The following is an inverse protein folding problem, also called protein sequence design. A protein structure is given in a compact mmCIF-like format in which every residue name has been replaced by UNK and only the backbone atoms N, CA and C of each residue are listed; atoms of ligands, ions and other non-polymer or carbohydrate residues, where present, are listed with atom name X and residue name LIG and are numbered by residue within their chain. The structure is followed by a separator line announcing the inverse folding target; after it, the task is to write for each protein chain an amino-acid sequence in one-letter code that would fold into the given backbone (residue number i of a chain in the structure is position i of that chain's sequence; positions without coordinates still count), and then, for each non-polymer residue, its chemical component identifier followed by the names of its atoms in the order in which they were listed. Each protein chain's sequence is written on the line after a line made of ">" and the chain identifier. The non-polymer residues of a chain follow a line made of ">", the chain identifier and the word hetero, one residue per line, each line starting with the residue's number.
data_IF_821442302627
#
_entry.id   IF_821442302627
#
_cell.length_a   1.000
_cell.length_b   1.000
_cell.length_c   1.000
_cell.angle_alpha   90.00
_cell.angle_beta   90.00
_cell.angle_gamma   90.00
#
_symmetry.space_group_name_H-M   'P 1'
#
loop_
_entity.id
_entity.type
_entity.pdbx_description
1 polymer ?
#
# COMPACT_ATOMS: atom_id res chain seq x y z
N UNK A 1 0.82 -3.61 6.30
CA UNK A 1 -0.42 -3.37 5.89
C UNK A 1 -1.47 -1.88 5.44
N UNK A 2 -2.05 -2.58 4.46
CA UNK A 2 -2.61 -1.14 3.44
C UNK A 2 -4.13 -1.24 3.28
N UNK A 3 -4.77 0.15 3.63
CA UNK A 3 -6.18 0.19 3.59
C UNK A 3 -5.90 1.59 2.48
N UNK A 4 -7.40 1.38 2.28
CA UNK A 4 -7.83 2.90 1.08
C UNK A 4 -9.00 2.99 1.43
N UNK A 5 -9.40 4.87 0.64
CA UNK A 5 -10.33 4.60 0.70
C UNK A 5 -10.64 5.68 -0.56
N UNK A 6 -11.87 5.24 -1.86
CA UNK A 6 -11.31 6.14 -3.02
C UNK A 6 -12.01 7.36 -2.39
N UNK A 7 -11.75 8.76 -2.60
CA UNK A 7 -13.09 9.62 -2.29
C UNK A 7 -13.58 9.93 -3.23
N UNK A 8 -13.42 9.67 -4.39
CA UNK A 8 -14.18 10.13 -5.85
C UNK A 8 -15.62 9.79 -6.17
N UNK A 9 -15.32 7.75 -5.24
CA UNK A 9 -16.53 7.45 -5.13
C UNK A 9 -17.03 7.21 -3.92
N UNK A 10 -18.47 6.60 -3.70
CA UNK A 10 -18.35 6.22 -2.03
C UNK A 10 -17.86 5.05 -1.83
N UNK A 11 -17.08 4.05 -2.27
CA UNK A 11 -16.74 3.16 -2.34
C UNK A 11 -15.68 3.18 -1.12
N UNK A 12 -15.47 2.68 0.36
CA UNK A 12 -14.50 2.50 1.04
C UNK A 12 -14.63 0.83 1.28
N UNK A 13 -13.05 0.71 0.86
CA UNK A 13 -12.75 -0.57 1.00
C UNK A 13 -11.53 -0.79 1.93
N UNK A 14 -12.02 -0.56 2.91
CA UNK A 14 -11.37 -1.06 4.53
C UNK A 14 -10.90 -2.85 4.46
N UNK A 15 -10.82 -3.09 3.12
CA UNK A 15 -10.23 -4.44 3.40
C UNK A 15 -8.83 -4.85 3.16
N UNK A 16 -7.75 -4.68 4.44
CA UNK A 16 -6.45 -4.88 4.31
C UNK A 16 -5.90 -6.13 4.73
N UNK A 17 -6.50 -7.35 4.63
CA UNK A 17 -6.03 -8.53 4.42
C UNK A 17 -5.17 -8.67 2.54
N UNK A 18 -6.50 -8.37 1.77
CA UNK A 18 -6.30 -8.04 0.59
C UNK A 18 -5.23 -7.38 -0.34
N UNK A 19 -5.26 -6.01 0.47
CA UNK A 19 -4.59 -5.36 -0.33
C UNK A 19 -3.06 -4.92 0.18
N UNK A 20 -2.05 -5.46 -1.02
CA UNK A 20 -0.48 -5.32 -0.57
C UNK A 20 0.20 -4.02 -1.12
N UNK A 21 0.90 -3.41 -0.50
CA UNK A 21 2.12 -2.49 -1.17
C UNK A 21 3.27 -2.79 -1.98
N UNK A 22 3.53 -2.95 -2.99
CA UNK A 22 4.73 -3.53 -4.26
C UNK A 22 5.66 -2.85 -3.65
N UNK A 23 5.61 -1.89 -4.12
CA UNK A 23 6.34 -1.16 -4.53
C UNK A 23 6.58 0.60 -4.54
N UNK A 24 7.61 1.19 -4.55
CA UNK A 24 7.86 2.39 -5.05
C UNK A 24 8.48 2.46 -6.05
N UNK A 25 7.52 3.14 -7.26
CA UNK A 25 7.49 2.16 -8.69
C UNK A 25 8.90 4.55 -9.02
N UNK A 26 8.34 5.16 -8.26
CA UNK A 26 9.30 6.79 -8.25
C UNK A 26 8.63 7.44 -7.12
N UNK A 27 9.97 8.05 -6.47
CA UNK A 27 9.33 9.13 -5.43
C UNK A 27 8.05 9.41 -5.27
N UNK A 28 6.86 10.14 -6.76
CA UNK A 28 6.00 10.23 -6.58
C UNK A 28 5.12 9.16 -7.60
N UNK A 29 5.32 8.17 -6.91
CA UNK A 29 4.44 7.17 -7.14
C UNK A 29 4.53 5.40 -6.63
N UNK A 30 3.69 5.04 -6.38
CA UNK A 30 2.91 4.17 -5.98
C UNK A 30 2.46 2.69 -6.26
N UNK A 31 2.96 1.52 -6.26
CA UNK A 31 2.61 0.36 -7.08
C UNK A 31 1.55 -0.53 -5.79
N UNK A 32 0.75 -1.03 -6.03
CA UNK A 32 -0.22 -1.66 -5.36
C UNK A 32 -1.24 -2.57 -5.67
N UNK A 33 -1.20 -3.69 -5.27
CA UNK A 33 -2.16 -4.97 -5.51
C UNK A 33 -3.32 -4.49 -5.05
N UNK A 34 -4.78 -4.75 -5.49
CA UNK A 34 -5.99 -4.69 -5.05
C UNK A 34 -7.15 -5.60 -5.38
N UNK A 35 -8.58 -5.67 -4.94
CA UNK A 35 -8.90 -6.20 -6.02
C UNK A 35 -9.80 -5.63 -7.26
N UNK A 36 -10.36 -6.03 -8.18
CA UNK A 36 -11.14 -5.53 -8.99
C UNK A 36 -12.10 -4.63 -8.69
N UNK A 37 -12.95 -3.88 -9.62
CA UNK A 37 -13.44 -3.21 -9.47
C UNK A 37 -13.44 -2.14 -8.57
N UNK A 38 -12.58 -1.58 -7.53
CA UNK A 38 -12.53 -0.98 -6.35
C UNK A 38 -12.17 0.91 -6.87
N UNK A 39 -11.57 0.84 -7.71
CA UNK A 39 -11.01 2.13 -8.24
C UNK A 39 -11.14 1.98 -10.14
N UNK A 40 -11.20 3.27 -10.38
CA UNK A 40 -10.83 3.60 -11.93
C UNK A 40 -9.75 4.73 -12.15
N UNK A 41 -9.40 5.09 -13.49
CA UNK A 41 -7.77 5.88 -13.43
C UNK A 41 -8.92 6.94 -13.30
N UNK A 42 -8.11 8.02 -13.09
CA UNK A 42 -9.01 9.12 -12.60
C UNK A 42 -9.10 9.43 -11.03
N UNK A 43 -9.47 8.26 -10.36
CA UNK A 43 -9.72 8.25 -9.09
C UNK A 43 -8.84 8.79 -8.24
N UNK A 44 -9.36 9.95 -7.13
CA UNK A 44 -8.66 10.57 -6.09
C UNK A 44 -9.16 9.05 -4.79
N UNK A 45 -7.82 9.13 -4.18
CA UNK A 45 -7.50 7.78 -3.33
C UNK A 45 -6.69 8.56 -1.97
N UNK A 46 -7.36 8.20 -0.90
CA UNK A 46 -7.12 7.81 0.33
C UNK A 46 -5.79 6.63 0.74
N UNK A 47 -4.89 6.55 0.21
CA UNK A 47 -3.92 5.42 0.56
C UNK A 47 -3.27 5.48 2.24
N UNK A 48 -4.09 4.58 3.04
CA UNK A 48 -3.62 4.27 4.99
C UNK A 48 -2.35 3.04 4.32
N UNK A 49 -0.95 3.84 4.97
CA UNK A 49 -0.40 2.73 5.00
C UNK A 49 0.04 2.51 6.99
N UNK A 50 -0.06 1.43 7.09
CA UNK A 50 0.00 0.79 8.78
C UNK A 50 1.69 0.10 8.49
N UNK A 51 2.42 1.00 10.02
CA UNK A 51 3.62 0.19 9.57
C UNK A 51 3.99 -0.74 10.29
N UNK A 52 3.04 -0.89 11.55
CA UNK A 52 3.02 -2.05 12.45
C UNK A 52 2.08 -3.01 12.40
N UNK A 53 2.53 -4.16 11.79
CA UNK A 53 1.02 -5.45 11.78
C UNK A 53 0.08 -5.61 12.81
N UNK A 54 0.33 -4.97 14.24
CA UNK A 54 -0.44 -5.62 14.75
C UNK A 54 -1.41 -4.41 15.23
N UNK A 55 -2.46 -3.75 14.63
CA UNK A 55 -3.69 -3.19 14.35
C UNK A 55 -5.07 -4.44 13.94
N UNK A 56 -5.43 -4.55 15.61
CA UNK A 56 -6.68 -5.24 15.52
C UNK A 56 -7.63 -5.19 14.67
N UNK A 57 -8.43 -6.03 13.85
CA UNK A 57 -9.02 -5.75 13.17
C UNK A 57 -10.44 -4.83 13.64
N UNK A 58 -11.03 -4.64 14.77
CA UNK A 58 -12.25 -4.08 15.11
C UNK A 58 -11.58 -2.39 15.52
N UNK A 59 -10.04 -2.04 14.66
CA UNK A 59 -9.79 -0.64 14.98
C UNK A 59 -9.64 -0.22 13.21
N UNK A 60 -10.00 -0.56 12.36
CA UNK A 60 -10.17 -0.64 11.31
C UNK A 60 -11.37 0.24 10.49
N UNK A 61 -12.50 0.70 11.55
CA UNK A 61 -13.35 1.73 11.55
C UNK A 61 -12.55 3.26 11.66
N UNK A 62 -11.47 3.17 12.05
CA UNK A 62 -11.12 4.56 12.47
C UNK A 62 -9.28 4.46 12.38
N UNK A 63 -9.14 4.05 11.18
CA UNK A 63 -7.77 4.03 10.82
C UNK A 63 -7.04 4.97 10.54
N UNK A 64 -8.03 6.13 10.99
CA UNK A 64 -7.06 7.46 10.51
C UNK A 64 -6.88 8.07 12.12
N UNK A 65 -7.21 7.21 13.13
CA UNK A 65 -6.79 7.70 14.57
C UNK A 65 -5.70 6.58 15.02
N UNK A 66 -5.03 6.27 14.08
CA UNK A 66 -3.95 5.30 14.56
C UNK A 66 -2.62 5.86 14.38
N UNK A 67 -1.92 6.15 15.37
CA UNK A 67 -0.36 7.12 15.61
C UNK A 67 0.44 6.40 14.62
N UNK A 68 0.22 4.75 14.07
CA UNK A 68 1.21 4.37 13.48
C UNK A 68 0.80 4.64 11.79
N UNK A 69 -0.15 5.56 11.75
CA UNK A 69 -0.74 5.46 9.72
C UNK A 69 -0.44 6.04 9.52
N UNK A 70 0.50 6.56 8.22
CA UNK A 70 1.01 7.28 6.90
C UNK A 70 -0.20 7.68 6.25
N UNK A 71 -1.12 8.75 5.93
CA UNK A 71 -2.04 9.27 4.94
C UNK A 71 -1.38 10.01 3.64
N UNK A 72 -1.72 9.18 2.85
CA UNK A 72 -0.85 9.36 1.24
C UNK A 72 -2.57 10.06 0.46
N UNK A 73 -2.66 10.84 0.31
CA UNK A 73 -2.91 11.51 -0.70
C UNK A 73 -2.85 11.26 -2.09
N UNK A 74 -3.59 10.37 -3.16
CA UNK A 74 -3.21 10.18 -4.31
C UNK A 74 -4.36 10.08 -5.72
N UNK A 75 -3.97 9.81 -6.77
CA UNK A 75 -4.85 9.45 -8.06
C UNK A 75 -4.41 8.07 -8.53
N UNK A 76 -5.65 7.46 -9.32
CA UNK A 76 -5.33 6.31 -9.38
C UNK A 76 -4.66 6.70 -11.31
N UNK A 77 -3.17 6.51 -11.68
CA UNK A 77 -2.92 7.05 -13.20
C UNK A 77 -2.79 5.52 -14.09
N UNK A 78 -2.98 4.53 -13.26
CA UNK A 78 -2.86 3.15 -14.40
C UNK A 78 -3.18 1.66 -13.62
N UNK A 79 -3.96 1.04 -14.10
CA UNK A 79 -4.40 -0.46 -13.87
C UNK A 79 -4.42 -1.24 -14.65
N UNK A 80 -3.44 -2.33 -14.38
CA UNK A 80 -3.11 -3.40 -15.50
C UNK A 80 -3.71 -4.53 -14.36
N UNK A 81 -3.91 -5.55 -15.39
CA UNK A 81 -4.52 -6.73 -15.02
C UNK A 81 -3.52 -7.76 -13.89
N UNK A 82 -4.16 -8.32 -12.99
CA UNK A 82 -3.57 -8.81 -12.38
C UNK A 82 -3.73 -10.39 -11.80
N UNK A 83 -4.38 -11.07 -12.43
CA UNK A 83 -5.04 -12.36 -12.66
C UNK A 83 -6.60 -12.31 -12.23
N UNK A 84 -6.98 -13.25 -11.76
CA UNK A 84 -8.35 -13.26 -11.96
C UNK A 84 -9.83 -12.21 -11.07
N UNK A 85 -8.93 -11.73 -9.88
CA UNK A 85 -9.82 -11.27 -8.72
C UNK A 85 -8.97 -9.88 -8.20
N UNK A 86 -7.75 -9.44 -8.91
CA UNK A 86 -6.89 -8.36 -8.78
C UNK A 86 -6.44 -7.62 -9.61
N UNK A 87 -5.95 -6.36 -9.70
CA UNK A 87 -5.73 -5.43 -10.19
C UNK A 87 -4.05 -4.79 -9.17
N UNK A 88 -3.32 -4.57 -10.49
CA UNK A 88 -2.06 -3.81 -10.42
C UNK A 88 -2.18 -2.75 -10.58
N UNK A 89 -1.65 -1.56 -9.74
CA UNK A 89 -2.75 0.17 -9.82
C UNK A 89 -1.17 0.73 -8.94
N UNK A 90 -1.36 1.75 -10.26
CA UNK A 90 -0.33 2.64 -9.78
C UNK A 90 -0.82 4.13 -9.60
N UNK A 91 -0.45 4.45 -8.08
CA UNK A 91 -0.87 5.82 -7.80
C UNK A 91 -0.24 6.89 -8.15
N UNK A 92 -0.25 7.85 -8.48
CA UNK A 92 0.50 9.05 -8.56
C UNK A 92 0.26 9.63 -7.02
N UNK A 93 1.14 10.27 -5.94
CA UNK A 93 1.01 11.40 -5.01
C UNK A 93 0.62 12.47 -5.53
N UNK A 94 -0.25 13.16 -5.03
CA UNK A 94 -0.59 14.26 -5.52
C UNK A 94 -0.36 15.53 -3.96
N UNK A 95 0.04 15.05 -2.80
CA UNK A 95 0.13 16.16 -2.15
C UNK A 95 1.81 16.05 -1.80
N UNK A 96 2.26 17.39 -2.15
CA UNK A 96 3.87 17.39 -1.53
C UNK A 96 3.83 17.11 0.11
N UNK A 97 4.02 15.73 0.40
CA UNK A 97 4.01 15.85 2.05
C UNK A 97 5.27 14.64 1.99
N UNK A 98 6.49 15.77 1.62
CA UNK A 98 7.81 15.05 1.89
C UNK A 98 8.43 14.36 3.52
N UNK A 99 7.44 14.86 3.83
CA UNK A 99 7.91 14.27 5.22
C UNK A 99 6.92 12.31 5.67
N UNK A 100 5.86 12.82 4.64
CA UNK A 100 5.31 11.68 5.12
C UNK A 100 5.75 10.69 4.01
N UNK A 101 6.10 11.30 2.86
CA UNK A 101 7.08 10.06 1.55
C UNK A 101 8.04 9.90 2.23
N UNK A 102 8.81 10.52 3.22
CA UNK A 102 10.33 9.93 3.81
C UNK A 102 9.63 9.11 4.82
N UNK A 103 8.47 8.80 5.43
CA UNK A 103 8.61 7.63 6.39
C UNK A 103 8.63 6.72 5.67
N UNK A 104 7.34 6.78 4.69
CA UNK A 104 6.94 5.62 3.82
C UNK A 104 7.79 4.72 3.23
N UNK A 105 8.66 5.78 2.40
CA UNK A 105 10.13 5.06 1.38
C UNK A 105 10.88 4.67 2.68
N UNK A 106 11.11 4.98 4.03
CA UNK A 106 11.81 3.89 5.05
C UNK A 106 11.06 2.81 5.70
N UNK A 107 9.52 2.89 5.31
CA UNK A 107 9.01 1.55 5.23
C UNK A 107 8.79 0.50 4.47
N UNK A 108 9.46 0.94 3.09
CA UNK A 108 8.96 0.08 2.00
C UNK A 108 10.61 -0.64 2.18
N UNK A 109 11.75 0.16 2.52
CA UNK A 109 13.31 0.33 2.73
C UNK A 109 13.36 -1.10 3.57
N UNK A 110 12.79 -0.78 4.38
CA UNK A 110 12.92 -1.76 5.63
C UNK A 110 12.29 -3.14 5.58
N UNK A 111 10.48 -3.26 4.40
CA UNK A 111 10.24 -4.26 4.22
C UNK A 111 11.22 -5.33 3.21
N UNK A 112 11.80 -4.43 2.12
CA UNK A 112 12.39 -5.10 1.37
C UNK A 112 14.14 -6.02 2.01
N UNK A 113 14.13 -5.09 2.72
CA UNK A 113 15.71 -5.48 3.56
C UNK A 113 15.36 -7.02 4.18
N UNK A 114 14.13 -6.48 5.11
CA UNK A 114 13.76 -8.23 6.00
C UNK A 114 13.67 -9.18 4.98
N UNK A 115 13.28 -8.79 3.49
CA UNK A 115 12.54 -9.81 3.05
C UNK A 115 13.81 -10.50 2.09
N UNK A 116 15.01 -9.46 1.92
CA UNK A 116 16.05 -10.08 1.44
C UNK A 116 17.11 -11.04 2.34
N UNK A 117 16.61 -10.61 4.08
CA UNK A 117 17.47 -11.04 4.92
C UNK A 117 16.95 -12.75 4.99
N UNK A 118 15.68 -12.86 4.99
CA UNK A 118 14.68 -13.85 5.09
C UNK A 118 15.12 -15.07 3.92
N UNK A 119 15.00 -14.25 2.24
CA UNK A 119 15.66 -14.83 1.20
C UNK A 119 17.12 -15.44 1.00
N UNK A 120 18.02 -14.99 1.60
CA UNK A 120 19.41 -15.14 1.94
C UNK A 120 19.23 -16.56 3.05
N UNK A 121 18.38 -16.50 4.15
CA UNK A 121 18.20 -17.67 5.08
C UNK A 121 17.89 -18.49 4.76
N UNK A 122 16.60 -18.51 3.38
CA UNK A 122 15.81 -19.87 2.86
C UNK A 122 17.43 -20.26 2.15
N UNK A 123 18.46 -19.48 1.26
CA UNK A 123 19.18 -19.58 0.02
C UNK A 123 20.26 -20.67 0.78
N UNK A 124 20.35 -20.74 2.01
CA UNK A 124 22.01 -20.78 3.05
C UNK A 124 21.38 -21.89 4.00
N UNK A 125 19.95 -22.14 4.05
CA UNK A 125 19.29 -23.66 4.89
C UNK A 125 19.20 -24.80 3.80
N UNK A 126 19.16 -24.31 2.46
CA UNK A 126 18.44 -25.29 1.38
C UNK A 126 20.25 -25.88 0.26
N UNK A 127 20.87 -24.88 1.13
CA UNK A 127 22.18 -25.53 -0.14
C UNK A 127 23.52 -26.43 0.77
N UNK A 128 22.46 -26.38 2.20
CA UNK A 128 23.56 -27.93 2.58
C UNK A 128 22.63 -29.18 2.74
#
# INVERSE_FOLDING_TARGET
>A
MLAFENITSNTNVYDTEKNQILMLESPSSICAIIPKKTCANGHKINLYIIQSSQVPKGQLGNITKLANVIKLVSEVIEIEDYGPEKNKVVFRLLEDNLKEHKKFEAVILERQERFNELLNQYRNTHNE
#
